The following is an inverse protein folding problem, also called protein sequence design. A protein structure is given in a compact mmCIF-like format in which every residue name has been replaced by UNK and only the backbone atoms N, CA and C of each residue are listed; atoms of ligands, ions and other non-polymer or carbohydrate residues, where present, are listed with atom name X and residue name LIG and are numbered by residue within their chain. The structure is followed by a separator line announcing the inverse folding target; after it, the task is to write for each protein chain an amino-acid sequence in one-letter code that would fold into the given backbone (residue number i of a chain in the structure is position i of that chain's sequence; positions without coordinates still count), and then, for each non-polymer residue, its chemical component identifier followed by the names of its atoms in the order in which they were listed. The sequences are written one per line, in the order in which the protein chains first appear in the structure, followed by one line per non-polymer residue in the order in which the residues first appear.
data_IF_253787661202
#
_entry.id   IF_253787661202
#
_cell.length_a   1.000
_cell.length_b   1.000
_cell.length_c   1.000
_cell.angle_alpha   90.00
_cell.angle_beta   90.00
_cell.angle_gamma   90.00
#
_symmetry.space_group_name_H-M   'P 1'
#
loop_
_entity.id
_entity.type
_entity.pdbx_description
1 polymer ?
#
# COMPACT_ATOMS: atom_id res chain seq x y z
N UNK A 1 -0.36 -16.30 13.02
CA UNK A 1 -0.23 -16.54 11.62
C UNK A 1 1.10 -17.62 11.12
N UNK A 2 1.66 -18.58 12.00
CA UNK A 2 2.74 -19.80 12.32
C UNK A 2 4.31 -18.73 12.43
N UNK A 3 4.21 -17.48 12.86
CA UNK A 3 5.42 -17.16 13.46
C UNK A 3 5.72 -17.43 14.61
N UNK A 4 6.59 -17.64 15.47
CA UNK A 4 7.13 -17.76 16.91
C UNK A 4 7.75 -16.50 16.88
N UNK A 5 8.27 -15.42 16.28
CA UNK A 5 8.81 -14.23 16.36
C UNK A 5 7.33 -12.94 16.47
N UNK A 6 6.74 -13.06 15.67
CA UNK A 6 5.83 -11.86 15.37
C UNK A 6 4.28 -12.15 15.87
N UNK A 7 4.17 -11.10 16.62
CA UNK A 7 2.84 -11.27 17.44
C UNK A 7 1.49 -10.55 16.58
N UNK A 8 0.59 -10.95 15.94
CA UNK A 8 -0.18 -11.15 15.19
C UNK A 8 -1.60 -11.01 16.09
N UNK A 9 -2.18 -10.83 16.69
CA UNK A 9 -3.12 -11.23 17.64
C UNK A 9 -4.40 -11.14 16.82
N UNK A 10 -4.76 -9.71 16.72
CA UNK A 10 -6.14 -9.97 15.87
C UNK A 10 -6.33 -10.14 14.54
N UNK A 11 -4.27 -10.79 13.66
CA UNK A 11 -5.29 -11.24 12.36
C UNK A 11 -5.00 -12.88 12.96
N UNK A 12 -4.98 -13.36 13.98
CA UNK A 12 -4.89 -14.66 14.35
C UNK A 12 -6.58 -14.74 15.08
N UNK A 13 -7.02 -14.23 15.30
CA UNK A 13 -8.16 -13.92 15.60
C UNK A 13 -9.49 -14.14 14.70
N UNK A 14 -8.99 -12.92 13.92
CA UNK A 14 -9.62 -13.13 12.50
C UNK A 14 -9.35 -14.46 11.69
N UNK A 15 -8.58 -15.40 11.77
CA UNK A 15 -7.91 -16.05 10.93
C UNK A 15 -9.11 -17.52 11.56
N UNK A 16 -9.38 -17.22 12.71
CA UNK A 16 -10.05 -18.49 13.69
C UNK A 16 -11.45 -18.49 13.63
N UNK A 17 -12.17 -17.00 13.40
CA UNK A 17 -13.00 -16.55 13.09
C UNK A 17 -13.90 -16.98 11.81
N UNK A 18 -12.90 -17.05 10.89
CA UNK A 18 -13.15 -16.77 9.53
C UNK A 18 -12.60 -17.92 8.58
N UNK A 19 -11.56 -17.71 7.32
CA UNK A 19 -10.89 -18.82 6.33
C UNK A 19 -9.72 -17.89 6.05
N UNK A 20 -8.70 -19.00 6.88
CA UNK A 20 -7.13 -19.28 6.49
C UNK A 20 -6.88 -20.48 5.03
N UNK A 21 -6.69 -19.20 4.06
CA UNK A 21 -5.79 -19.89 2.79
C UNK A 21 -4.35 -20.05 3.01
N UNK A 22 -4.14 -21.33 2.85
CA UNK A 22 -3.08 -22.22 3.09
C UNK A 22 -1.85 -21.71 1.84
N UNK A 23 -2.38 -21.73 0.50
CA UNK A 23 -1.85 -21.87 -0.75
C UNK A 23 -2.15 -20.86 -1.80
N UNK A 24 -2.18 -19.52 -0.84
CA UNK A 24 -2.63 -17.75 -1.84
C UNK A 24 -1.38 -17.43 -2.49
N UNK A 25 -1.25 -16.94 -3.18
CA UNK A 25 -0.57 -16.37 -3.90
C UNK A 25 -0.62 -14.96 -4.50
N UNK A 26 0.19 -14.12 -4.50
CA UNK A 26 0.17 -12.76 -5.43
C UNK A 26 0.19 -13.14 -6.47
N UNK A 27 -0.64 -11.98 -7.69
CA UNK A 27 -0.01 -12.09 -9.31
C UNK A 27 1.62 -11.59 -9.10
N UNK A 28 2.11 -10.74 -8.46
CA UNK A 28 3.66 -10.57 -8.68
C UNK A 28 4.29 -10.34 -7.47
N UNK A 29 5.78 -10.17 -7.47
CA UNK A 29 6.89 -10.41 -6.52
C UNK A 29 6.73 -8.87 -6.39
N UNK A 30 6.49 -7.76 -7.05
CA UNK A 30 6.38 -6.14 -6.56
C UNK A 30 5.35 -5.84 -6.39
N UNK A 31 5.40 -4.39 -5.70
CA UNK A 31 4.02 -3.72 -5.33
C UNK A 31 2.95 -3.77 -6.63
N UNK A 32 3.09 -2.52 -7.71
CA UNK A 32 1.87 -1.88 -8.79
C UNK A 32 1.38 -3.01 -9.58
N UNK A 33 1.83 -3.79 -10.08
CA UNK A 33 0.99 -5.06 -10.78
C UNK A 33 0.09 -5.94 -9.79
N UNK A 34 0.51 -6.42 -8.22
CA UNK A 34 -0.01 -7.23 -7.47
C UNK A 34 -1.25 -6.16 -7.35
N UNK A 35 -1.06 -4.95 -6.90
CA UNK A 35 -1.90 -3.72 -6.36
C UNK A 35 -3.25 -3.69 -8.00
N UNK A 36 -2.72 -3.91 -9.20
CA UNK A 36 -3.37 -3.65 -10.50
C UNK A 36 -4.44 -5.31 -10.63
N UNK A 37 -3.67 -5.98 -10.57
CA UNK A 37 -4.54 -7.55 -10.30
C UNK A 37 -5.73 -7.80 -9.56
N UNK A 38 -5.38 -7.19 -7.90
CA UNK A 38 -6.49 -6.95 -7.13
C UNK A 38 -7.20 -6.15 -7.31
N UNK A 39 -7.44 -4.87 -8.11
CA UNK A 39 -8.59 -4.12 -8.27
C UNK A 39 -8.95 -4.30 -10.01
N UNK A 40 -8.11 -5.58 -10.62
CA UNK A 40 -9.24 -5.82 -11.88
C UNK A 40 -9.22 -6.80 -12.32
N UNK A 41 -9.01 -7.44 -11.60
CA UNK A 41 -8.94 -9.57 -11.67
C UNK A 41 -8.07 -9.60 -12.43
N UNK A 42 -6.90 -9.24 -13.04
CA UNK A 42 -6.59 -9.21 -14.16
C UNK A 42 -5.05 -9.40 -14.20
N UNK A 43 -4.33 -10.69 -14.60
CA UNK A 43 -2.74 -10.87 -14.40
C UNK A 43 -1.83 -9.53 -14.87
N UNK A 44 -1.06 -9.25 -15.00
CA UNK A 44 -0.22 -7.83 -14.87
C UNK A 44 0.40 -8.10 -16.57
N UNK A 45 0.73 -9.22 -16.81
CA UNK A 45 0.88 -9.37 -18.56
C UNK A 45 -0.50 -8.79 -19.27
N UNK A 46 -1.12 -8.92 -18.54
CA UNK A 46 -2.63 -8.32 -19.47
C UNK A 46 -3.16 -7.25 -19.30
N UNK A 47 -2.47 -6.22 -18.46
CA UNK A 47 -2.59 -5.06 -17.93
C UNK A 47 -1.03 -4.59 -18.46
N UNK A 48 -0.18 -4.92 -19.04
CA UNK A 48 1.21 -4.69 -19.48
C UNK A 48 1.94 -3.73 -18.31
N UNK A 49 1.17 -4.02 -17.29
CA UNK A 49 1.68 -3.18 -15.70
C UNK A 49 2.41 -4.21 -15.15
N UNK A 50 3.78 -4.80 -15.34
CA UNK A 50 4.68 -6.34 -15.36
C UNK A 50 5.65 -5.57 -14.04
N UNK A 51 5.86 -4.18 -14.00
CA UNK A 51 6.51 -3.57 -12.86
C UNK A 51 6.61 -2.83 -11.94
N UNK A 52 6.73 -2.24 -11.01
CA UNK A 52 6.46 -1.06 -9.98
C UNK A 52 6.80 0.44 -10.28
N UNK A 53 6.16 1.12 -10.25
CA UNK A 53 6.02 2.61 -10.79
C UNK A 53 7.02 3.26 -10.11
N UNK A 54 7.70 4.30 -10.68
CA UNK A 54 7.53 4.74 -11.85
C UNK A 54 8.61 3.62 -12.59
N UNK A 55 8.78 2.25 -13.06
CA UNK A 55 9.62 1.74 -13.93
C UNK A 55 10.22 2.17 -14.57
N UNK A 56 11.59 1.64 -15.05
CA UNK A 56 12.50 2.30 -15.56
C UNK A 56 13.63 1.93 -15.28
N UNK A 57 14.31 0.67 -14.88
CA UNK A 57 15.26 -0.06 -14.40
C UNK A 57 15.86 -0.42 -15.51
N UNK A 58 15.75 0.15 -16.68
CA UNK A 58 16.37 -0.19 -18.40
C UNK A 58 18.41 0.45 -18.40
N UNK A 59 18.41 -0.65 -18.64
CA UNK A 59 20.11 0.41 -18.39
C UNK A 59 20.73 -0.14 -19.76
N UNK A 60 21.33 1.26 -20.19
CA UNK A 60 21.75 0.95 -21.75
C UNK A 60 22.87 -0.57 -22.49
N UNK A 61 23.35 -1.27 -21.10
CA UNK A 61 24.51 -1.91 -21.28
C UNK A 61 23.54 -3.07 -20.65
N UNK A 62 21.90 -3.21 -20.10
CA UNK A 62 21.26 -4.28 -20.12
C UNK A 62 21.57 -5.50 -21.53
N UNK A 63 21.58 -6.75 -21.27
CA UNK A 63 21.73 -7.64 -22.93
C UNK A 63 20.14 -7.70 -23.23
N UNK A 64 19.41 -7.71 -22.51
CA UNK A 64 17.86 -7.27 -22.82
C UNK A 64 16.62 -6.45 -22.73
N UNK A 65 16.35 -5.42 -23.73
CA UNK A 65 15.46 -4.51 -23.96
C UNK A 65 14.05 -5.09 -22.84
N UNK A 66 13.58 -3.78 -22.30
CA UNK A 66 12.62 -4.10 -22.00
C UNK A 66 11.34 -3.52 -22.20
N UNK A 67 10.30 -4.91 -21.66
CA UNK A 67 8.91 -5.01 -22.60
C UNK A 67 8.41 -4.27 -22.73
N UNK A 68 7.00 -4.26 -23.52
CA UNK A 68 6.06 -3.29 -23.98
C UNK A 68 5.60 -3.43 -21.85
N UNK A 69 5.38 -1.85 -21.68
CA UNK A 69 4.76 -1.84 -19.91
C UNK A 69 4.53 -0.37 -20.02
N UNK A 70 2.97 -0.40 -19.52
CA UNK A 70 2.01 1.06 -18.86
C UNK A 70 2.72 1.56 -17.60
N UNK A 71 2.34 2.93 -17.43
CA UNK A 71 3.43 3.82 -16.70
C UNK A 71 2.29 3.99 -15.57
N UNK A 72 0.71 3.83 -15.70
CA UNK A 72 -0.32 3.69 -14.68
C UNK A 72 -1.52 2.85 -15.41
N UNK A 73 -2.09 2.71 -13.85
CA UNK A 73 -3.33 1.73 -14.32
C UNK A 73 -4.39 2.35 -15.26
N UNK A 74 -4.26 2.00 -16.66
CA UNK A 74 -5.20 2.59 -17.68
C UNK A 74 -6.82 2.76 -16.90
N UNK A 75 -7.59 4.04 -17.37
CA UNK A 75 -8.63 4.51 -17.23
C UNK A 75 -9.91 3.46 -17.70
N UNK A 76 -9.59 2.89 -18.88
CA UNK A 76 -10.25 1.45 -19.65
C UNK A 76 -10.22 0.30 -18.52
N UNK A 77 -9.56 0.04 -17.90
CA UNK A 77 -9.54 -1.07 -17.25
C UNK A 77 -10.80 -1.09 -16.08
N UNK A 78 -12.10 -2.05 -15.76
CA UNK A 78 -13.03 -1.67 -14.80
C UNK A 78 -12.28 -2.24 -13.65
N UNK A 79 -12.49 -1.57 -12.25
CA UNK A 79 -11.53 -1.53 -10.92
C UNK A 79 -13.27 -2.63 -10.24
N UNK A 80 -13.01 -3.36 -9.17
CA UNK A 80 -13.46 -3.47 -8.05
C UNK A 80 -14.41 -2.54 -7.35
N UNK A 81 -13.99 -1.46 -7.05
CA UNK A 81 -14.27 -0.13 -6.54
C UNK A 81 -15.27 0.24 -7.36
N UNK A 82 -15.17 0.39 -8.57
CA UNK A 82 -15.96 0.80 -9.98
C UNK A 82 -17.18 -0.18 -9.84
N UNK A 83 -17.08 -1.52 -9.69
CA UNK A 83 -18.22 -2.27 -9.86
C UNK A 83 -19.19 -2.27 -8.28
N UNK A 84 -18.40 -2.30 -7.15
CA UNK A 84 -19.16 -1.81 -6.03
C UNK A 84 -19.47 -0.60 -5.66
N UNK A 85 -19.42 0.52 -6.48
CA UNK A 85 -19.81 1.89 -6.55
C UNK A 85 -21.03 1.94 -7.12
N UNK A 86 -21.14 1.33 -8.68
CA UNK A 86 -22.16 1.00 -9.24
C UNK A 86 -23.20 0.02 -8.84
N UNK A 87 -22.91 -0.94 -7.72
CA UNK A 87 -23.96 -1.17 -6.95
C UNK A 87 -24.18 -0.53 -5.44
N UNK A 88 -23.97 0.50 -5.27
CA UNK A 88 -24.53 1.46 -4.46
C UNK A 88 -23.42 1.08 -2.69
N UNK A 89 -22.57 0.77 -3.11
CA UNK A 89 -21.16 0.90 -1.85
C UNK A 89 -20.87 2.12 -2.04
N UNK A 90 -20.46 2.35 -0.64
CA UNK A 90 -19.21 3.91 -0.81
C UNK A 90 -18.40 3.29 -0.55
N UNK A 91 -17.43 3.87 -1.38
CA UNK A 91 -16.16 2.86 -1.92
C UNK A 91 -14.90 4.51 -1.28
N UNK A 92 -13.87 3.46 -0.34
CA UNK A 92 -12.42 3.86 0.23
C UNK A 92 -11.89 3.54 -0.02
N UNK A 93 -10.09 4.32 -0.68
CA UNK A 93 -9.20 4.02 -0.87
C UNK A 93 -8.38 4.95 0.46
N UNK A 94 -7.74 4.06 1.44
CA UNK A 94 -6.70 4.81 2.76
C UNK A 94 -5.58 3.96 2.43
N UNK A 95 -4.51 4.41 2.42
CA UNK A 95 -3.12 4.23 2.08
C UNK A 95 -2.56 4.24 0.99
N UNK A 96 -1.85 3.13 0.48
CA UNK A 96 -1.08 3.48 -0.57
C UNK A 96 -1.74 2.97 -1.90
N UNK A 97 -1.25 3.86 -2.65
CA UNK A 97 -1.74 3.85 -4.21
C UNK A 97 -0.88 3.01 -5.33
N UNK A 98 -0.14 3.73 -5.43
CA UNK A 98 1.02 3.09 -6.89
C UNK A 98 0.60 2.63 -7.63
N UNK A 99 -0.72 3.37 -8.43
CA UNK A 99 -1.13 2.87 -9.61
C UNK A 99 -0.82 3.65 -10.95
N UNK A 100 -0.65 5.43 -10.41
CA UNK A 100 0.07 5.86 -11.36
C UNK A 100 -0.09 7.38 -10.53
N UNK A 101 0.18 8.45 -11.56
CA UNK A 101 0.30 9.81 -10.97
C UNK A 101 -1.24 10.70 -11.24
N UNK A 102 -1.30 11.97 -10.72
CA UNK A 102 -2.09 12.84 -10.94
C UNK A 102 -1.88 13.41 -12.75
N UNK A 103 -2.85 13.69 -13.38
CA UNK A 103 -4.45 13.92 -12.86
C UNK A 103 -4.91 12.69 -13.29
N UNK A 104 -4.35 12.05 -13.87
CA UNK A 104 -5.75 10.96 -14.26
C UNK A 104 -5.54 9.49 -13.94
N UNK A 105 -4.58 9.34 -12.82
CA UNK A 105 -4.44 7.64 -12.16
C UNK A 105 -4.66 7.73 -11.01
N UNK A 106 -4.97 8.31 -10.09
CA UNK A 106 -5.51 8.45 -8.21
C UNK A 106 -6.78 7.57 -8.07
N UNK A 107 -6.99 7.04 -7.13
CA UNK A 107 -7.94 6.41 -6.62
C UNK A 107 -9.34 6.67 -7.16
N UNK A 108 -9.60 8.44 -6.85
CA UNK A 108 -10.63 8.72 -7.48
C UNK A 108 -11.44 8.51 -8.76
N UNK A 109 -10.05 7.86 -9.91
CA UNK A 109 -10.45 7.97 -10.87
C UNK A 109 -10.72 6.51 -11.46
N UNK A 110 -10.58 5.91 -10.37
CA UNK A 110 -10.50 3.56 -10.56
C UNK A 110 -11.95 3.85 -9.51
N UNK A 111 -13.15 4.71 -9.13
CA UNK A 111 -13.82 4.01 -8.82
C UNK A 111 -14.39 4.25 -6.77
N UNK A 112 -12.87 4.82 -6.29
CA UNK A 112 -13.47 5.73 -5.12
C UNK A 112 -13.77 6.79 -4.86
N UNK A 113 -14.72 7.07 -3.95
CA UNK A 113 -15.43 8.00 -3.78
C UNK A 113 -14.25 8.60 -2.54
N UNK A 114 -13.57 8.51 -1.79
CA UNK A 114 -12.75 8.48 -0.98
C UNK A 114 -11.07 8.79 -0.86
N UNK A 115 -10.28 9.21 -1.19
CA UNK A 115 -9.05 9.29 -1.44
C UNK A 115 -8.35 9.78 0.05
N UNK A 116 -7.77 8.57 0.76
CA UNK A 116 -6.85 8.97 1.87
C UNK A 116 -4.98 8.39 1.57
N UNK A 117 -4.49 9.60 1.62
CA UNK A 117 -2.82 8.89 1.28
C UNK A 117 -2.40 8.43 0.11
N UNK A 118 -3.74 8.10 -0.93
CA UNK A 118 -3.25 7.34 -2.23
C UNK A 118 -2.67 8.41 -3.24
N UNK A 119 -1.65 7.75 -3.90
CA UNK A 119 -0.86 8.95 -4.58
C UNK A 119 0.02 7.76 -5.45
N UNK A 120 0.91 8.50 -6.30
CA UNK A 120 1.56 7.71 -7.49
C UNK A 120 3.18 7.35 -6.76
N UNK A 121 3.62 7.28 -4.89
CA UNK A 121 4.69 7.11 -4.41
C UNK A 121 4.29 5.67 -3.82
N UNK A 122 5.44 4.65 -3.75
CA UNK A 122 5.39 3.71 -3.70
C UNK A 122 5.61 3.47 -2.10
N UNK A 123 6.13 4.46 -1.25
CA UNK A 123 6.68 4.59 -0.16
C UNK A 123 6.25 5.86 0.73
N UNK A 124 6.07 5.96 1.87
CA UNK A 124 6.62 7.43 2.44
C UNK A 124 7.76 7.98 2.33
N UNK A 125 8.07 9.31 2.47
CA UNK A 125 9.28 9.67 2.61
C UNK A 125 9.77 9.53 4.43
N UNK A 126 9.09 9.67 5.12
CA UNK A 126 8.89 9.01 6.78
C UNK A 126 8.06 8.27 7.33
N UNK A 127 7.88 7.60 8.04
CA UNK A 127 6.31 7.10 9.18
C UNK A 127 6.40 7.88 9.80
N UNK A 128 7.05 8.86 10.32
CA UNK A 128 6.69 9.95 11.45
C UNK A 128 6.11 11.08 10.74
N UNK A 129 4.94 12.22 11.26
CA UNK A 129 4.76 13.17 10.87
C UNK A 129 5.71 14.54 10.39
N UNK A 130 6.55 15.19 9.71
CA UNK A 130 5.28 15.46 7.99
C UNK A 130 5.09 14.23 7.22
N UNK A 131 5.70 13.35 7.51
CA UNK A 131 6.08 12.43 6.57
C UNK A 131 7.14 12.12 5.24
N UNK A 132 7.33 13.79 5.51
CA UNK A 132 8.46 13.66 4.31
C UNK A 132 9.88 13.20 4.47
N UNK A 133 10.80 12.87 3.08
CA UNK A 133 11.71 11.80 3.25
C UNK A 133 12.29 12.88 2.58
N UNK A 134 14.13 12.89 2.76
CA UNK A 134 14.74 13.64 1.57
C UNK A 134 15.90 12.34 1.03
N UNK A 135 15.12 11.32 0.59
CA UNK A 135 15.02 10.06 -0.63
C UNK A 135 14.95 10.83 -1.76
N UNK A 136 15.63 10.26 -2.82
CA UNK A 136 15.71 10.48 -4.10
C UNK A 136 15.11 9.52 -4.99
N UNK A 137 13.90 9.75 -5.95
CA UNK A 137 13.28 8.53 -7.03
C UNK A 137 14.84 8.26 -7.40
N UNK A 138 15.15 6.93 -7.79
CA UNK A 138 16.49 6.47 -8.61
C UNK A 138 16.61 6.92 -10.04
N UNK A 139 15.13 6.37 -10.55
CA UNK A 139 15.28 6.95 -11.59
C UNK A 139 15.29 8.34 -12.33
N UNK A 140 14.79 8.97 -11.48
CA UNK A 140 14.53 10.87 -12.16
C UNK A 140 15.52 11.68 -10.88
N UNK A 141 16.18 11.21 -10.17
CA UNK A 141 16.96 12.05 -8.79
C UNK A 141 16.54 13.30 -8.14
N UNK A 142 14.95 13.66 -8.36
CA UNK A 142 14.28 14.20 -7.85
C UNK A 142 13.70 13.75 -6.36
N UNK A 143 13.70 14.93 -6.07
CA UNK A 143 13.38 14.52 -3.98
C UNK A 143 11.74 14.07 -3.94
N UNK A 144 11.86 13.03 -3.57
CA UNK A 144 10.04 12.79 -3.23
C UNK A 144 9.11 13.74 -2.43
N UNK A 145 8.85 14.39 -2.87
CA UNK A 145 7.59 15.60 -1.86
C UNK A 145 6.51 14.23 -2.06
N UNK A 146 6.08 13.67 -0.53
CA UNK A 146 5.01 13.32 -0.13
C UNK A 146 4.28 13.94 0.95
N UNK A 147 3.26 14.65 0.56
CA UNK A 147 2.35 15.65 0.97
C UNK A 147 0.52 15.36 1.04
N UNK A 148 0.83 14.23 1.24
CA UNK A 148 -0.87 13.50 0.88
C UNK A 148 -1.85 13.71 1.69
N UNK A 149 -1.46 13.96 3.45
CA UNK A 149 -2.08 14.01 4.33
C UNK A 149 -0.94 15.44 5.23
N UNK A 150 -1.56 16.70 5.00
CA UNK A 150 -0.75 17.69 4.57
C UNK A 150 -0.63 18.23 6.49
N UNK A 151 -2.33 17.84 7.19
CA UNK A 151 -2.04 18.19 8.43
C UNK A 151 -1.88 16.51 9.75
N UNK A 152 -1.22 17.35 10.66
CA UNK A 152 -0.42 16.05 11.48
C UNK A 152 -0.06 16.48 13.10
N UNK A 153 0.23 15.50 13.95
CA UNK A 153 0.88 16.01 14.97
C UNK A 153 2.51 15.66 15.19
N UNK A 154 3.34 16.49 15.81
CA UNK A 154 4.46 16.21 16.04
C UNK A 154 4.49 14.69 16.40
N UNK A 155 5.25 13.75 15.84
CA UNK A 155 5.60 12.27 16.16
C UNK A 155 4.22 11.64 15.66
N UNK A 156 3.17 11.71 15.01
CA UNK A 156 2.32 10.97 14.91
C UNK A 156 2.94 9.80 13.63
N UNK A 157 2.68 8.48 14.10
CA UNK A 157 3.13 7.60 13.03
C UNK A 157 2.34 7.54 11.90
N UNK A 158 2.61 7.06 10.81
CA UNK A 158 1.72 7.17 9.58
C UNK A 158 0.49 5.94 9.84
N UNK A 159 0.56 4.71 10.08
CA UNK A 159 0.28 3.71 10.22
C UNK A 159 -1.06 4.13 11.35
N UNK A 160 -0.86 4.68 12.42
CA UNK A 160 -1.63 5.20 13.10
C UNK A 160 -2.75 5.72 12.75
N UNK A 161 -2.20 7.33 12.25
CA UNK A 161 -2.88 7.83 11.01
C UNK A 161 -3.89 7.35 10.36
N UNK A 162 -3.43 6.58 9.46
CA UNK A 162 -4.39 5.45 8.49
C UNK A 162 -5.69 4.58 9.00
N UNK A 163 -5.12 4.22 10.37
CA UNK A 163 -5.83 3.02 11.51
C UNK A 163 -6.80 4.32 11.49
N UNK A 164 -6.58 5.42 12.47
CA UNK A 164 -7.81 6.44 12.79
C UNK A 164 -9.03 7.10 11.38
N UNK A 165 -8.19 7.33 10.30
CA UNK A 165 -8.87 7.57 9.43
C UNK A 165 -9.80 6.13 8.63
N UNK A 166 -9.04 5.18 8.70
CA UNK A 166 -10.25 3.91 8.19
C UNK A 166 -11.59 4.06 9.55
N UNK A 167 -11.01 4.08 10.57
CA UNK A 167 -11.74 3.82 11.81
C UNK A 167 -12.75 4.96 11.46
N UNK A 168 -13.10 5.91 11.16
CA UNK A 168 -13.44 7.23 10.94
C UNK A 168 -14.55 7.09 9.73
N UNK A 169 -14.17 6.52 8.47
CA UNK A 169 -14.38 5.83 7.91
C UNK A 169 -15.68 5.31 7.79
N UNK A 170 -15.40 3.86 8.80
CA UNK A 170 -16.06 3.30 9.04
C UNK A 170 -17.68 3.29 9.98
N UNK A 171 -17.30 4.44 10.40
CA UNK A 171 -18.59 5.36 11.45
C UNK A 171 -19.25 5.95 10.42
N UNK A 172 -18.50 6.56 9.42
CA UNK A 172 -19.43 7.56 8.77
C UNK A 172 -20.49 6.52 7.98
N UNK A 173 -19.61 5.68 7.52
CA UNK A 173 -20.72 4.13 7.06
C UNK A 173 -21.17 3.36 7.44
N UNK A 174 -21.50 3.38 8.43
CA UNK A 174 -21.73 2.57 9.68
C UNK A 174 -23.23 1.84 8.91
N UNK A 175 -24.69 2.74 8.34
CA UNK A 175 -26.05 2.57 8.12
C UNK A 175 -25.88 2.50 6.39
N UNK A 176 -24.87 1.80 5.97
CA UNK A 176 -24.70 1.98 4.61
C UNK A 176 -23.75 0.52 4.08
N UNK A 177 -24.13 -0.24 2.78
CA UNK A 177 -22.77 -0.75 1.92
C UNK A 177 -21.48 -0.36 1.73
N UNK A 178 -20.28 -0.88 2.13
CA UNK A 178 -19.33 -0.27 1.87
C UNK A 178 -18.32 -0.82 1.41
N UNK A 179 -17.40 -0.66 0.89
CA UNK A 179 -15.99 -0.87 0.30
C UNK A 179 -14.34 -0.13 0.68
N UNK A 180 -13.56 -0.77 1.21
CA UNK A 180 -12.69 0.07 2.12
C UNK A 180 -11.39 -1.01 2.00
N UNK A 181 -10.78 -0.31 0.54
CA UNK A 181 -9.48 -0.95 0.01
C UNK A 181 -8.42 -0.16 0.82
N UNK A 182 -8.02 -0.66 2.01
CA UNK A 182 -6.72 -0.64 3.39
C UNK A 182 -5.37 -0.64 2.72
N UNK A 183 -5.00 -0.48 1.97
CA UNK A 183 -3.17 -1.23 2.00
C UNK A 183 -2.57 -0.22 3.11
N UNK A 184 -1.84 -0.80 4.03
CA UNK A 184 -0.56 0.13 4.65
C UNK A 184 0.52 0.34 3.77
N UNK A 185 1.11 1.38 4.17
CA UNK A 185 2.85 1.60 3.76
C UNK A 185 3.59 0.48 4.22
N UNK A 186 3.26 0.33 5.78
CA UNK A 186 4.55 -0.55 6.38
C UNK A 186 3.82 -2.12 5.78
N UNK A 187 5.23 -2.53 5.47
CA UNK A 187 6.83 -2.30 6.38
C UNK A 187 7.90 -1.75 5.05
N UNK A 188 7.14 -0.86 4.79
CA UNK A 188 7.94 -1.07 3.55
C UNK A 188 9.42 0.07 3.97
N UNK A 189 10.40 0.38 3.34
CA UNK A 189 11.29 1.16 3.22
C UNK A 189 10.79 2.80 3.17
N UNK A 190 11.56 3.84 4.16
CA UNK A 190 12.10 3.74 5.26
C UNK A 190 11.84 2.59 6.70
N UNK A 191 12.69 1.65 7.55
CA UNK A 191 12.26 0.96 8.42
C UNK A 191 11.83 1.77 9.45
N UNK A 192 11.41 1.94 9.97
CA UNK A 192 11.06 3.19 11.21
C UNK A 192 9.57 2.61 11.93
N UNK A 193 10.12 2.59 13.14
CA UNK A 193 8.88 2.11 13.96
C UNK A 193 9.11 2.70 15.50
N UNK A 194 7.84 2.61 16.23
CA UNK A 194 7.33 3.45 17.47
C UNK A 194 8.43 2.71 18.15
N UNK A 195 9.53 3.28 19.26
CA UNK A 195 10.29 3.19 20.46
C UNK A 195 9.64 1.78 21.05
N UNK A 196 8.63 1.99 21.22
CA UNK A 196 8.10 1.19 22.27
C UNK A 196 7.67 -0.25 22.04
N UNK A 197 7.60 0.01 20.40
CA UNK A 197 6.80 -1.67 19.91
C UNK A 197 8.71 -2.22 19.83
N UNK A 198 10.08 -1.65 19.39
CA UNK A 198 11.02 -1.73 19.21
C UNK A 198 11.24 -2.31 20.15
N UNK A 199 11.31 -0.99 22.05
CA UNK A 199 11.82 -2.52 22.97
C UNK A 199 11.08 -3.04 23.51
N UNK A 200 9.75 -3.28 23.10
CA UNK A 200 9.03 -5.11 23.39
C UNK A 200 9.72 -6.08 22.17
N UNK A 201 10.05 -5.79 21.49
CA UNK A 201 10.82 -6.88 20.12
C UNK A 201 12.62 -7.09 20.74
N UNK A 202 13.13 -6.32 21.11
CA UNK A 202 14.36 -6.08 22.02
C UNK A 202 14.55 -7.13 23.37
N UNK A 203 12.73 -6.88 23.97
CA UNK A 203 13.43 -7.96 25.29
C UNK A 203 13.23 -9.64 24.65
N UNK A 204 12.96 -9.84 23.50
CA UNK A 204 13.17 -11.03 23.00
C UNK A 204 14.31 -11.51 23.05
N UNK A 205 14.75 -12.86 23.63
CA UNK A 205 16.02 -13.54 23.34
C UNK A 205 17.17 -13.40 22.18
N UNK A 206 17.95 -13.27 22.34
CA UNK A 206 18.78 -12.95 20.83
C UNK A 206 18.55 -14.44 20.02
N UNK A 207 18.49 -15.53 20.43
CA UNK A 207 18.47 -16.22 20.04
C UNK A 207 17.49 -17.03 19.39
N UNK A 208 16.25 -16.34 20.08
CA UNK A 208 14.96 -16.28 19.47
C UNK A 208 14.10 -15.46 18.88
N UNK A 209 15.33 -14.55 18.33
CA UNK A 209 14.79 -13.27 17.55
C UNK A 209 15.04 -13.88 15.79
N UNK A 210 13.90 -13.81 14.91
CA UNK A 210 14.20 -13.67 13.53
C UNK A 210 14.60 -12.46 13.12
N UNK A 211 14.95 -12.06 13.01
CA UNK A 211 15.89 -11.11 12.58
C UNK A 211 16.38 -10.04 13.75
N UNK A 212 16.22 -8.26 13.28
CA UNK A 212 17.19 -7.70 13.97
C UNK A 212 15.25 -6.81 14.77
N UNK A 213 15.20 -5.85 15.43
CA UNK A 213 13.96 -5.15 15.89
C UNK A 213 14.24 -4.19 14.71
N UNK A 214 15.38 -3.56 14.64
CA UNK A 214 15.19 -2.75 13.67
C UNK A 214 16.99 -2.53 13.50
#
# INVERSE_FOLDING_TARGET
NGSTYYQTPNIDRLASEGARFTDAYSACAVCSPTRAAILTGKYPARLLLTDWLPSGRWDPKAKLKEGRFVRALPLEEFTLAEALREAGYRTASIGKWHLGPEPFSLPQHHGFDVNIAGNAHGAPGNYFFPYNGDWKIPTTGLRAKWNVLPDGKPSEYLTDRLTDEAVTFLHETADQPFFLYFPHYGVHTPLQAKKEMVAQYEKIPADERQGSPL
#
